data_IF_918130757490
#
_entry.id   IF_918130757490
#
_cell.length_a   1.000
_cell.length_b   1.000
_cell.length_c   1.000
_cell.angle_alpha   90.00
_cell.angle_beta   90.00
_cell.angle_gamma   90.00
#
_symmetry.space_group_name_H-M   'P 1'
#
loop_
_entity.id
_entity.type
_entity.pdbx_description
1 polymer ?
#
# COMPACT_ATOMS: atom_id res chain seq x y z
N UNK A 1 -3.74 4.69 8.88
CA UNK A 1 -4.54 3.30 9.08
C UNK A 1 -5.12 3.04 7.91
N UNK A 2 -4.76 2.15 6.78
CA UNK A 2 -5.32 1.85 5.74
C UNK A 2 -5.44 -0.49 5.55
N UNK A 3 -6.23 -0.87 4.70
CA UNK A 3 -6.53 -2.27 4.50
C UNK A 3 -5.45 -1.95 3.11
N UNK A 4 -5.18 -3.27 2.43
CA UNK A 4 -4.15 -3.47 1.23
C UNK A 4 -4.82 -4.38 1.01
N UNK A 5 -5.57 -4.76 -0.06
CA UNK A 5 -6.18 -5.85 -1.30
C UNK A 5 -4.86 -5.93 -2.39
N UNK A 6 -4.17 -6.89 -2.27
CA UNK A 6 -3.05 -7.48 -3.44
C UNK A 6 -3.77 -8.53 -4.37
N UNK A 7 -3.94 -8.33 -5.42
CA UNK A 7 -4.12 -9.69 -6.42
C UNK A 7 -3.69 -9.50 -7.55
N UNK A 8 -3.81 -10.81 -8.24
CA UNK A 8 -3.00 -10.74 -9.73
C UNK A 8 -4.45 -9.72 -10.28
N UNK A 9 -3.59 -9.30 -11.11
CA UNK A 9 -4.77 -8.45 -12.90
C UNK A 9 -5.51 -9.42 -13.23
N UNK A 10 -6.78 -9.05 -13.47
CA UNK A 10 -7.97 -9.97 -14.29
C UNK A 10 -7.02 -9.83 -15.77
N UNK A 11 -7.45 -10.56 -16.57
CA UNK A 11 -7.07 -11.47 -17.81
C UNK A 11 -6.81 -10.32 -18.99
N UNK A 12 -7.73 -9.88 -19.09
CA UNK A 12 -8.31 -9.21 -19.71
C UNK A 12 -7.61 -6.89 -19.44
N UNK A 13 -6.62 -7.19 -18.47
CA UNK A 13 -5.85 -5.97 -17.99
C UNK A 13 -4.60 -6.62 -18.69
N UNK A 14 -4.00 -5.24 -19.15
CA UNK A 14 -2.14 -5.08 -19.29
C UNK A 14 -1.76 -4.49 -18.35
N UNK A 15 -1.83 -5.62 -17.09
CA UNK A 15 -0.98 -5.68 -16.10
C UNK A 15 -0.98 -6.94 -15.03
N UNK A 16 0.31 -7.09 -14.10
CA UNK A 16 0.12 -8.07 -13.20
C UNK A 16 -0.22 -8.11 -11.89
N UNK A 17 -0.48 -7.49 -11.21
CA UNK A 17 -1.19 -7.11 -10.02
C UNK A 17 -1.99 -6.39 -9.80
N UNK A 18 -2.85 -6.12 -9.24
CA UNK A 18 -3.64 -5.08 -8.48
C UNK A 18 -3.44 -5.39 -7.02
N UNK A 19 -3.21 -3.65 -6.40
CA UNK A 19 -3.06 -3.66 -5.26
C UNK A 19 -3.95 -2.41 -4.64
N UNK A 20 -5.22 -2.47 -4.11
CA UNK A 20 -6.36 -1.89 -3.58
C UNK A 20 -6.15 -1.39 -2.62
N UNK A 21 -6.80 0.18 -2.50
CA UNK A 21 -6.41 0.50 -0.74
C UNK A 21 -7.70 0.88 -0.33
N UNK A 22 -7.99 0.59 1.14
CA UNK A 22 -9.41 0.85 1.93
C UNK A 22 -9.19 1.69 2.91
N UNK A 23 -10.23 2.58 3.52
CA UNK A 23 -10.70 2.80 4.56
C UNK A 23 -10.70 1.90 5.71
N UNK A 24 -10.72 2.13 7.19
CA UNK A 24 -11.00 1.21 7.84
C UNK A 24 -12.15 1.57 8.62
N UNK A 25 -13.18 1.15 8.87
CA UNK A 25 -14.65 1.34 9.69
C UNK A 25 -14.28 1.82 10.99
N UNK A 26 -13.52 0.72 11.40
CA UNK A 26 -13.22 1.40 13.40
C UNK A 26 -11.41 1.64 13.24
N UNK A 27 -11.21 2.15 13.10
CA UNK A 27 -9.36 2.32 13.02
C UNK A 27 -8.90 2.24 14.39
N UNK A 28 -9.17 2.35 15.33
CA UNK A 28 -9.47 2.56 16.65
C UNK A 28 -8.73 1.01 17.13
N UNK A 29 -10.11 0.00 16.87
CA UNK A 29 -9.52 -1.44 16.92
C UNK A 29 -8.43 -1.79 16.47
N UNK A 30 -8.09 -0.99 15.39
CA UNK A 30 -6.54 -1.72 14.51
C UNK A 30 -5.23 -1.16 15.06
N UNK A 31 -5.63 -0.14 16.00
CA UNK A 31 -4.10 -0.05 16.73
C UNK A 31 -2.93 -0.26 17.21
N UNK A 32 -1.81 -0.42 16.48
CA UNK A 32 -0.72 -1.73 16.53
C UNK A 32 -1.64 -3.01 16.05
N UNK A 33 -1.91 -2.93 15.48
CA UNK A 33 -2.48 -4.54 14.99
C UNK A 33 -1.30 -5.75 14.58
N UNK A 34 -0.18 -4.78 13.81
CA UNK A 34 1.36 -6.03 13.49
C UNK A 34 1.88 -6.31 14.86
N UNK A 35 1.45 -5.05 15.96
CA UNK A 35 2.45 -6.26 17.20
C UNK A 35 1.76 -6.82 18.10
N UNK A 36 1.04 -7.22 17.62
CA UNK A 36 -0.47 -7.80 18.88
C UNK A 36 -0.24 -9.43 18.25
N UNK A 37 -0.14 -10.41 18.97
CA UNK A 37 0.07 -12.04 18.71
C UNK A 37 -1.48 -12.27 18.19
N UNK A 38 -1.64 -13.39 17.12
CA UNK A 38 -2.68 -13.62 16.43
C UNK A 38 -3.62 -13.88 17.10
N UNK A 39 -3.57 -14.30 18.47
CA UNK A 39 -4.91 -14.66 19.07
C UNK A 39 -5.41 -13.11 20.09
N UNK A 40 -4.80 -12.39 19.79
CA UNK A 40 -5.43 -11.17 19.66
C UNK A 40 -6.04 -9.69 19.15
N UNK A 41 -5.44 -10.73 17.65
CA UNK A 41 -5.93 -9.72 16.53
C UNK A 41 -7.38 -9.99 16.69
N UNK A 42 -8.01 -9.22 15.32
CA UNK A 42 -9.41 -9.50 15.13
C UNK A 42 -9.53 -10.19 14.19
N UNK A 43 -10.65 -11.12 13.96
CA UNK A 43 -10.44 -12.24 12.96
C UNK A 43 -10.86 -12.11 11.78
N UNK A 44 -10.24 -12.81 10.60
CA UNK A 44 -10.22 -12.80 9.27
C UNK A 44 -11.83 -12.24 8.94
N UNK A 45 -12.70 -12.71 8.99
CA UNK A 45 -13.94 -12.56 8.91
C UNK A 45 -14.93 -10.99 9.13
N UNK A 46 -13.96 -10.88 10.40
CA UNK A 46 -14.28 -9.37 11.07
C UNK A 46 -13.40 -8.21 10.17
N UNK A 47 -12.27 -8.51 9.78
CA UNK A 47 -11.07 -8.07 9.37
C UNK A 47 -12.01 -7.13 7.46
N UNK A 48 -12.87 -8.31 7.44
CA UNK A 48 -13.25 -8.19 5.60
C UNK A 48 -14.76 -7.54 5.93
N UNK A 49 -14.97 -7.69 7.45
CA UNK A 49 -16.43 -6.48 7.38
C UNK A 49 -16.11 -5.57 8.05
N UNK A 50 -15.02 -4.91 8.50
CA UNK A 50 -14.59 -3.80 8.82
C UNK A 50 -14.03 -2.83 7.62
N UNK A 51 -13.88 -3.52 5.84
CA UNK A 51 -13.20 -2.96 4.75
C UNK A 51 -14.15 -1.79 4.56
N UNK A 52 -13.76 -0.71 4.37
CA UNK A 52 -15.28 0.15 4.47
C UNK A 52 -14.60 1.35 2.99
N UNK A 53 -14.46 2.54 2.81
CA UNK A 53 -14.37 2.98 1.31
C UNK A 53 -13.14 2.95 0.69
N UNK A 54 -13.80 1.96 -0.56
CA UNK A 54 -12.21 2.45 -1.38
C UNK A 54 -11.93 3.19 -2.03
N UNK A 55 -10.29 3.54 -1.83
CA UNK A 55 -9.44 4.80 -1.85
C UNK A 55 -8.88 4.99 -3.62
N UNK A 56 -7.80 3.79 -3.37
CA UNK A 56 -7.42 4.20 -4.71
C UNK A 56 -7.10 2.32 -4.93
N UNK A 57 -6.99 1.95 -6.80
CA UNK A 57 -5.95 1.24 -6.99
C UNK A 57 -4.74 1.20 -7.89
N UNK A 58 -4.03 0.73 -7.49
CA UNK A 58 -2.67 0.39 -7.81
C UNK A 58 -2.49 -1.00 -9.03
N UNK A 59 -2.26 -0.45 -10.41
CA UNK A 59 -2.15 -1.34 -11.44
C UNK A 59 -0.51 -1.80 -11.33
N UNK A 60 0.41 -2.74 -10.76
CA UNK A 60 1.56 -3.34 -10.61
C UNK A 60 1.78 -3.71 -12.19
N UNK A 61 3.06 -3.44 -12.61
CA UNK A 61 3.78 -4.64 -13.89
C UNK A 61 5.06 -4.44 -13.48
N UNK A 62 5.64 -6.16 -13.68
CA UNK A 62 7.00 -6.44 -13.40
C UNK A 62 7.88 -5.34 -14.03
N UNK A 63 8.71 -5.12 -14.10
CA UNK A 63 10.30 -4.10 -14.35
C UNK A 63 10.81 -5.44 -15.46
N UNK A 64 10.90 -4.66 -16.14
CA UNK A 64 11.80 -5.05 -17.34
C UNK A 64 13.47 -5.44 -16.76
N UNK A 65 13.63 -6.39 -17.49
CA UNK A 65 15.02 -6.93 -16.92
C UNK A 65 15.95 -5.40 -17.00
N UNK A 66 16.63 -5.58 -15.41
CA UNK A 66 17.74 -4.27 -15.96
C UNK A 66 17.38 -2.90 -15.40
N UNK A 67 15.85 -3.22 -14.55
CA UNK A 67 15.59 -1.85 -14.39
C UNK A 67 15.80 -2.40 -12.51
N UNK A 68 15.73 -0.79 -11.56
CA UNK A 68 15.99 -1.32 -10.20
C UNK A 68 14.86 -1.89 -9.71
N UNK A 69 14.08 -1.79 -9.81
CA UNK A 69 12.68 -2.11 -9.21
C UNK A 69 11.99 -3.72 -10.04
N UNK A 70 11.58 -4.41 -9.06
CA UNK A 70 10.90 -5.99 -9.17
C UNK A 70 9.73 -5.48 -10.22
N UNK A 71 8.90 -4.52 -9.47
CA UNK A 71 7.46 -4.10 -9.72
C UNK A 71 7.35 -2.64 -9.65
N UNK A 72 6.63 -2.19 -10.66
CA UNK A 72 6.29 -0.51 -10.71
C UNK A 72 4.98 -0.27 -11.35
N UNK A 73 4.17 1.13 -10.70
CA UNK A 73 2.74 1.04 -11.38
C UNK A 73 2.45 2.08 -10.51
N UNK A 74 0.95 3.15 -11.18
CA UNK A 74 0.50 4.22 -10.16
C UNK A 74 -1.33 3.44 -10.66
N UNK A 75 -1.77 4.54 -9.85
CA UNK A 75 -3.12 4.72 -10.44
C UNK A 75 -3.39 5.46 -11.85
N UNK A 76 -4.56 5.10 -12.40
CA UNK A 76 -5.16 5.65 -13.52
C UNK A 76 -4.82 7.42 -13.57
N UNK A 77 -4.32 8.05 -14.95
CA UNK A 77 -4.58 9.76 -14.95
C UNK A 77 -5.56 10.13 -14.05
N UNK A 78 -7.11 9.67 -13.97
CA UNK A 78 -7.54 10.32 -13.09
C UNK A 78 -7.78 10.64 -11.71
N UNK A 79 -6.99 9.47 -11.55
CA UNK A 79 -6.64 9.23 -10.16
C UNK A 79 -8.22 8.40 -9.64
N UNK A 80 -8.18 8.91 -8.20
CA UNK A 80 -9.42 8.79 -7.34
C UNK A 80 -10.39 9.52 -6.94
N UNK A 81 -11.26 9.88 -6.33
CA UNK A 81 -11.96 10.64 -5.75
C UNK A 81 -10.93 11.17 -4.52
N UNK A 82 -11.07 12.21 -3.61
CA UNK A 82 -10.56 12.40 -2.36
C UNK A 82 -10.53 13.67 -2.40
N UNK A 83 -11.45 13.72 -0.80
CA UNK A 83 -12.16 15.29 -0.22
C UNK A 83 -11.22 15.55 0.97
N UNK A 84 -9.75 15.34 1.27
CA UNK A 84 -8.88 15.44 1.97
C UNK A 84 -8.61 16.48 2.18
N UNK A 85 -8.45 17.85 3.15
CA UNK A 85 -7.52 19.02 2.88
C UNK A 85 -8.12 19.69 2.18
N UNK A 86 -9.33 19.69 1.20
CA UNK A 86 -9.57 20.33 0.24
C UNK A 86 -9.50 19.32 -1.38
N UNK A 87 -8.72 18.64 -1.53
CA UNK A 87 -8.40 17.85 -2.82
C UNK A 87 -9.60 17.22 -3.33
N UNK A 88 -9.76 17.32 -4.26
CA UNK A 88 -10.86 16.81 -5.15
C UNK A 88 -10.51 15.24 -5.97
N UNK A 89 -9.72 15.15 -5.99
CA UNK A 89 -9.12 13.41 -6.63
C UNK A 89 -7.42 13.66 -5.56
N UNK A 90 -6.94 11.91 -5.49
CA UNK A 90 -5.33 11.99 -5.07
C UNK A 90 -5.20 10.39 -6.27
N UNK A 91 -3.71 10.52 -6.11
CA UNK A 91 -3.17 9.38 -7.04
C UNK A 91 -1.96 9.06 -6.10
N UNK A 92 -1.61 7.62 -6.53
CA UNK A 92 -0.22 7.37 -6.12
C UNK A 92 0.21 6.10 -7.17
N UNK A 93 1.47 6.51 -6.95
CA UNK A 93 2.36 5.69 -7.36
C UNK A 93 3.19 4.54 -6.75
N UNK A 94 3.48 3.19 -6.77
CA UNK A 94 4.13 2.63 -6.01
C UNK A 94 5.11 1.67 -6.56
N UNK A 95 6.38 1.22 -6.07
CA UNK A 95 7.65 0.57 -6.94
C UNK A 95 7.93 -0.35 -5.70
N UNK A 96 8.20 -1.62 -6.03
CA UNK A 96 8.65 -2.86 -5.41
C UNK A 96 9.66 -2.93 -5.65
N UNK A 97 11.03 -2.41 -4.87
CA UNK A 97 12.63 -2.96 -5.20
C UNK A 97 13.20 -3.79 -4.65
N UNK A 98 13.94 -4.51 -5.05
CA UNK A 98 14.92 -5.50 -4.13
C UNK A 98 15.44 -5.28 -2.70
N UNK A 99 15.22 -6.52 -2.17
CA UNK A 99 15.99 -6.22 -0.48
C UNK A 99 14.49 -5.80 0.58
N UNK A 100 13.48 -5.82 -0.02
CA UNK A 100 12.25 -5.11 0.64
C UNK A 100 12.59 -3.97 0.73
N UNK A 101 13.17 -3.15 -0.27
CA UNK A 101 12.88 -1.70 -0.38
C UNK A 101 11.59 -1.70 -1.04
N UNK A 102 10.45 -0.55 -0.51
CA UNK A 102 9.46 -0.15 -1.11
C UNK A 102 9.15 1.76 -1.27
N UNK A 103 9.06 2.32 -2.44
CA UNK A 103 8.72 3.60 -2.71
C UNK A 103 7.67 3.86 -3.32
N UNK A 104 6.61 4.75 -2.21
CA UNK A 104 5.27 5.41 -2.09
C UNK A 104 5.13 6.38 -2.40
N UNK A 105 4.53 6.34 -3.28
CA UNK A 105 4.12 8.29 -3.84
C UNK A 105 2.56 8.50 -3.49
N UNK A 106 2.12 8.90 -2.26
CA UNK A 106 0.48 9.13 -2.28
C UNK A 106 0.38 11.09 -2.61
N UNK A 107 -0.53 11.40 -3.54
CA UNK A 107 -0.70 13.16 -3.00
C UNK A 107 -2.15 12.89 -3.64
N UNK A 108 -2.45 14.34 -3.54
CA UNK A 108 -3.77 14.53 -3.82
C UNK A 108 -3.95 16.34 -3.98
N UNK A 109 -4.71 16.25 -4.84
CA UNK A 109 -4.51 17.71 -5.95
C UNK A 109 -6.36 18.11 -6.06
N UNK A 110 -6.74 19.56 -6.22
CA UNK A 110 -8.07 19.78 -6.48
C UNK A 110 -8.62 19.51 -8.04
N UNK A 111 -9.17 20.22 -8.33
CA UNK A 111 -10.13 20.34 -9.51
C UNK A 111 -9.54 20.88 -10.47
N UNK A 112 -8.58 22.17 -9.93
CA UNK A 112 -7.54 22.46 -10.67
C UNK A 112 -6.23 21.69 -11.25
N UNK A 113 -5.78 20.95 -10.51
CA UNK A 113 -4.94 20.12 -10.50
C UNK A 113 -3.57 20.68 -9.92
N UNK A 114 -4.01 21.50 -8.57
CA UNK A 114 -3.01 21.91 -7.79
C UNK A 114 -2.87 20.99 -6.97
N UNK A 115 -1.46 20.30 -6.39
CA UNK A 115 -1.06 19.55 -5.64
C UNK A 115 -1.72 20.50 -3.94
N UNK A 116 -2.49 19.93 -3.01
CA UNK A 116 -3.39 20.63 -1.82
C UNK A 116 -1.98 19.34 -0.89
N UNK A 117 -1.97 17.85 -1.04
CA UNK A 117 -1.41 17.11 -0.05
C UNK A 117 -0.78 16.32 -0.38
N UNK A 118 0.71 15.66 0.32
CA UNK A 118 1.30 15.11 -0.09
C UNK A 118 2.92 15.52 -0.76
N UNK A 119 3.82 14.86 -0.46
CA UNK A 119 5.02 15.18 -0.82
C UNK A 119 5.78 15.42 -2.02
N UNK A 120 6.09 16.62 -2.78
CA UNK A 120 6.17 16.86 -4.06
C UNK A 120 7.63 16.68 -4.38
N UNK A 121 8.88 16.68 -3.42
CA UNK A 121 9.88 16.14 -4.28
C UNK A 121 10.46 14.53 -4.58
N UNK A 122 9.47 13.96 -4.51
CA UNK A 122 9.27 12.46 -5.15
C UNK A 122 8.77 11.49 -3.93
N UNK A 123 8.99 10.30 -4.23
CA UNK A 123 8.16 8.93 -3.36
C UNK A 123 8.91 9.24 -1.77
N UNK A 124 8.60 8.92 -1.03
CA UNK A 124 8.60 8.02 0.04
C UNK A 124 9.65 6.83 -0.05
N UNK A 125 10.63 6.85 0.74
CA UNK A 125 11.46 5.60 0.23
C UNK A 125 11.47 4.81 1.52
N UNK A 126 10.60 3.75 1.28
CA UNK A 126 10.76 2.95 2.95
C UNK A 126 11.71 1.98 2.76
N UNK A 127 13.00 1.72 3.54
CA UNK A 127 13.86 0.24 3.46
C UNK A 127 13.37 -0.53 5.56
N UNK A 128 14.23 -1.92 4.96
CA UNK A 128 13.62 -2.49 6.18
C UNK A 128 15.41 -1.71 7.15
N UNK A 129 14.30 -1.55 8.73
CA UNK A 129 15.35 -1.34 9.55
C UNK A 129 16.25 -2.27 9.38
N UNK A 130 17.75 -2.33 10.00
CA UNK A 130 18.32 -3.09 10.23
C UNK A 130 18.29 -4.09 11.18
N UNK A 131 18.19 -5.09 11.35
CA UNK A 131 18.00 -6.62 12.02
C UNK A 131 18.50 -5.78 13.37
N UNK A 132 18.15 -5.06 14.24
CA UNK A 132 18.67 -5.33 15.75
C UNK A 132 19.05 -6.28 16.20
N UNK A 133 20.31 -6.92 16.67
CA UNK A 133 20.24 -8.56 17.14
C UNK A 133 19.48 -8.28 18.67
N UNK A 134 18.30 -7.86 18.75
CA UNK A 134 17.68 -8.88 19.31
C UNK A 134 17.17 -10.14 19.16
N UNK A 135 17.27 -11.26 19.94
CA UNK A 135 17.56 -12.45 20.14
C UNK A 135 15.96 -12.82 19.79
N UNK A 136 15.58 -12.93 18.90
CA UNK A 136 14.13 -13.81 18.60
C UNK A 136 14.76 -15.22 17.97
N UNK A 137 15.05 -16.60 18.67
CA UNK A 137 15.32 -17.36 18.66
C UNK A 137 14.41 -18.09 17.85
N UNK A 138 13.50 -17.78 16.61
CA UNK A 138 13.00 -18.37 15.56
C UNK A 138 13.75 -19.95 15.65
N UNK A 139 13.72 -20.83 16.50
CA UNK A 139 13.70 -22.34 16.32
C UNK A 139 13.60 -22.75 14.73
N UNK A 140 14.73 -23.14 13.95
CA UNK A 140 14.72 -23.91 12.64
C UNK A 140 14.14 -25.18 12.84
N UNK A 141 13.04 -25.21 13.18
CA UNK A 141 12.06 -26.89 12.88
C UNK A 141 12.02 -27.10 11.70
N UNK A 142 13.58 -27.96 11.51
CA UNK A 142 13.19 -28.70 10.45
C UNK A 142 12.49 -29.64 10.41
N UNK A 143 11.63 -30.00 9.29
CA UNK A 143 11.07 -31.25 8.92
C UNK A 143 12.00 -31.97 7.71
#
# INVERSE_FOLDING_TARGET
>A
QRFFVVKPCPKEMKCDVELSTYAIRDSEEYKNFCDRSADQRTQPEEVIADVAEHLTTVYLKRCSRGKRCLYEGSTPPDGFPNTWNGASYCTSELSVVKNGEIHSWDRGYDESGIQIWGVKGGPYEFKPAPVSSSTDSFSALNF
#
